data_IF_156891266441
#
_entry.id   IF_156891266441
#
_cell.length_a   1.000
_cell.length_b   1.000
_cell.length_c   1.000
_cell.angle_alpha   90.00
_cell.angle_beta   90.00
_cell.angle_gamma   90.00
#
_symmetry.space_group_name_H-M   'P 1'
#
loop_
_entity.id
_entity.type
_entity.pdbx_description
1 polymer ?
#
# COMPACT_ATOMS: atom_id res chain seq x y z
N UNK A 1 0.60 22.00 10.65
CA UNK A 1 0.75 22.01 9.25
C UNK A 1 -0.40 21.49 8.49
N UNK A 2 -0.81 23.34 7.56
CA UNK A 2 -2.00 22.50 6.79
C UNK A 2 -1.20 22.02 5.72
N UNK A 3 -1.15 20.39 5.26
CA UNK A 3 -1.01 19.85 3.67
C UNK A 3 -2.17 19.84 2.95
N UNK A 4 -1.95 20.66 1.78
CA UNK A 4 -3.27 20.72 0.69
C UNK A 4 -2.24 18.92 0.16
N UNK A 5 -3.81 18.40 0.04
CA UNK A 5 -3.58 17.25 -0.50
C UNK A 5 -4.01 16.67 -2.02
N UNK A 6 -4.55 18.38 -2.51
CA UNK A 6 -4.94 18.40 -4.09
C UNK A 6 -4.47 18.13 -5.15
N UNK A 7 -2.90 18.05 -4.87
CA UNK A 7 -2.02 17.85 -6.29
C UNK A 7 -2.22 16.12 -6.00
N UNK A 8 -2.41 15.38 -5.37
CA UNK A 8 -2.12 14.09 -5.55
C UNK A 8 -3.59 13.32 -5.85
N UNK A 9 -2.83 12.41 -6.97
CA UNK A 9 -4.28 11.10 -7.73
C UNK A 9 -4.82 10.14 -6.75
N UNK A 10 -3.55 9.39 -5.98
CA UNK A 10 -3.79 8.50 -5.34
C UNK A 10 -2.64 9.33 -3.72
N UNK A 11 -3.30 8.73 -2.82
CA UNK A 11 -2.99 8.57 -1.24
C UNK A 11 -3.22 7.16 -0.95
N UNK A 12 -2.19 7.31 -0.39
CA UNK A 12 -2.14 5.70 0.41
C UNK A 12 -1.55 5.74 1.94
N UNK A 13 -2.55 5.26 2.96
CA UNK A 13 -2.45 5.10 4.11
C UNK A 13 -1.84 4.12 4.75
N UNK A 14 -0.62 4.04 4.98
CA UNK A 14 -0.04 2.94 6.00
C UNK A 14 0.45 3.16 7.26
N UNK A 15 -0.45 3.14 8.09
CA UNK A 15 -0.16 3.89 9.41
C UNK A 15 -1.22 3.18 10.59
N UNK A 16 -1.14 2.45 11.58
CA UNK A 16 -1.87 1.80 12.84
C UNK A 16 -1.05 0.45 13.58
N UNK A 17 0.27 0.56 13.02
CA UNK A 17 0.55 -1.29 13.38
C UNK A 17 1.60 -0.49 14.79
N UNK A 18 1.64 0.49 15.29
CA UNK A 18 2.45 0.86 16.21
C UNK A 18 1.51 1.32 17.25
N UNK A 19 0.04 1.68 17.10
CA UNK A 19 -1.03 1.54 17.88
C UNK A 19 -1.39 0.90 18.40
N UNK A 20 -1.45 -0.45 17.68
CA UNK A 20 -1.98 -2.00 18.03
C UNK A 20 -0.71 -1.80 19.19
N UNK A 21 0.12 -2.07 18.89
CA UNK A 21 1.78 -2.52 19.80
C UNK A 21 1.80 -1.98 20.59
N UNK A 22 1.25 -0.14 21.22
CA UNK A 22 1.22 0.46 22.24
C UNK A 22 0.20 0.04 22.94
N UNK A 23 -0.70 -1.06 22.47
CA UNK A 23 -1.79 -1.29 23.47
C UNK A 23 -2.85 -0.47 23.41
N UNK A 24 -3.29 0.48 22.53
CA UNK A 24 -4.39 1.32 22.02
C UNK A 24 -5.98 0.28 21.94
N UNK A 25 -6.47 0.85 22.77
CA UNK A 25 -8.09 0.41 22.36
C UNK A 25 -8.67 0.35 20.92
N UNK A 26 -8.96 -1.00 20.38
CA UNK A 26 -9.86 -0.94 18.90
C UNK A 26 -9.96 -0.45 19.40
N UNK A 27 -11.39 0.76 19.83
CA UNK A 27 -12.44 1.54 19.65
C UNK A 27 -11.49 2.86 19.40
N UNK A 28 -10.82 3.04 20.06
CA UNK A 28 -9.79 4.44 20.28
C UNK A 28 -9.18 4.52 18.50
N UNK A 29 -8.37 3.57 18.04
CA UNK A 29 -7.91 3.53 17.23
C UNK A 29 -8.93 3.50 15.98
N UNK A 30 -10.15 2.76 16.07
CA UNK A 30 -11.14 2.84 14.75
C UNK A 30 -11.83 4.60 14.97
N UNK A 31 -11.45 5.18 15.68
CA UNK A 31 -12.20 6.28 15.94
C UNK A 31 -11.07 7.60 15.44
N UNK A 32 -9.88 7.11 15.62
CA UNK A 32 -9.08 8.10 15.48
C UNK A 32 -8.51 8.02 14.09
N UNK A 33 -8.96 6.53 13.51
CA UNK A 33 -8.84 6.29 11.93
C UNK A 33 -9.94 7.07 11.17
N UNK A 34 -10.71 6.89 11.69
CA UNK A 34 -12.10 7.30 11.04
C UNK A 34 -11.37 8.84 10.90
N UNK A 35 -11.18 9.55 11.53
CA UNK A 35 -11.02 11.15 11.75
C UNK A 35 -9.78 11.20 10.81
N UNK A 36 -8.66 10.45 10.95
CA UNK A 36 -8.13 10.71 9.84
C UNK A 36 -8.06 10.53 8.37
N UNK A 37 -8.99 9.75 7.88
CA UNK A 37 -9.44 9.26 6.60
C UNK A 37 -10.63 10.27 6.15
N UNK A 38 -11.72 11.21 7.51
CA UNK A 38 -12.09 12.18 6.89
C UNK A 38 -11.45 13.26 6.60
N UNK A 39 -10.44 13.79 7.67
CA UNK A 39 -9.29 14.88 7.31
C UNK A 39 -8.58 14.92 5.84
N UNK A 40 -7.96 13.35 5.63
CA UNK A 40 -7.86 13.22 4.30
C UNK A 40 -8.48 13.73 3.28
N UNK A 41 -9.53 13.08 3.61
CA UNK A 41 -10.62 13.43 2.17
C UNK A 41 -11.23 15.01 2.40
N UNK A 42 -10.96 15.65 2.93
CA UNK A 42 -11.25 17.07 3.46
C UNK A 42 -10.38 17.69 3.00
N UNK A 43 -9.30 17.43 2.71
CA UNK A 43 -7.95 18.20 2.05
C UNK A 43 -7.21 17.51 0.73
N UNK A 44 -7.98 16.85 0.14
CA UNK A 44 -8.40 15.97 -0.89
C UNK A 44 -8.99 16.66 -2.13
N UNK A 45 -8.77 16.29 -3.31
CA UNK A 45 -9.61 16.94 -4.78
C UNK A 45 -10.58 15.54 -4.83
N UNK A 46 -11.81 16.16 -5.08
CA UNK A 46 -12.83 14.64 -5.54
C UNK A 46 -12.52 13.51 -6.02
N UNK A 47 -11.77 14.06 -6.95
CA UNK A 47 -11.15 12.90 -7.79
C UNK A 47 -9.62 12.09 -7.34
N UNK A 48 -9.67 12.22 -6.00
CA UNK A 48 -8.46 11.39 -5.64
C UNK A 48 -8.68 10.38 -4.72
N UNK A 49 -7.98 9.06 -5.39
CA UNK A 49 -8.03 8.01 -4.46
C UNK A 49 -7.95 7.82 -3.23
N UNK A 50 -8.12 7.37 -2.20
CA UNK A 50 -7.75 7.25 -0.81
C UNK A 50 -8.13 5.68 -0.63
N UNK A 51 -6.38 5.58 -0.35
CA UNK A 51 -6.34 3.77 0.04
C UNK A 51 -5.79 3.67 1.51
N UNK A 52 -6.25 3.03 1.52
CA UNK A 52 -5.95 1.88 3.25
C UNK A 52 -5.13 1.18 2.80
N UNK A 53 -3.86 0.76 3.50
CA UNK A 53 -3.14 -0.38 3.41
C UNK A 53 -3.27 -1.23 4.71
N UNK A 54 -4.13 -2.38 4.72
CA UNK A 54 -3.95 -3.19 5.99
C UNK A 54 -2.73 -3.25 6.56
N UNK A 55 -3.13 -3.57 7.86
CA UNK A 55 -1.85 -4.23 8.74
C UNK A 55 -1.53 -5.15 8.43
N UNK A 56 -0.08 -5.29 7.94
CA UNK A 56 0.73 -6.57 7.76
C UNK A 56 0.44 -7.64 9.38
N UNK A 57 0.82 -9.29 9.38
CA UNK A 57 0.68 -9.48 10.69
C UNK A 57 2.31 -9.37 11.09
N UNK A 58 1.98 -8.96 12.56
CA UNK A 58 3.25 -8.92 13.86
C UNK A 58 2.90 -9.71 14.53
N UNK A 59 4.27 -10.11 15.05
CA UNK A 59 4.71 -11.18 16.13
C UNK A 59 4.49 -10.70 17.58
N UNK A 60 4.18 -9.24 17.86
CA UNK A 60 4.12 -8.35 19.08
C UNK A 60 2.84 -8.62 19.20
N UNK A 61 1.98 -8.65 18.27
CA UNK A 61 0.64 -8.12 18.52
C UNK A 61 -0.38 -8.37 17.31
N UNK A 62 -1.78 -8.84 17.93
CA UNK A 62 -2.81 -9.40 17.15
C UNK A 62 -3.56 -8.38 16.22
N UNK A 63 -3.25 -8.11 14.99
CA UNK A 63 -3.65 -7.04 13.98
C UNK A 63 -4.62 -7.29 13.36
N UNK A 64 -5.10 -8.90 13.48
CA UNK A 64 -6.44 -9.10 12.66
C UNK A 64 -7.70 -8.17 13.31
N UNK A 65 -8.16 -8.09 14.43
CA UNK A 65 -9.47 -7.22 14.21
C UNK A 65 -9.23 -5.96 13.80
N UNK A 66 -8.03 -5.35 13.88
CA UNK A 66 -7.87 -3.74 13.42
C UNK A 66 -8.28 -3.84 12.35
N UNK A 67 -8.00 -4.71 11.63
CA UNK A 67 -7.62 -4.84 9.77
C UNK A 67 -9.20 -4.85 9.53
N UNK A 68 -10.10 -5.95 10.02
CA UNK A 68 -11.19 -6.21 10.30
C UNK A 68 -12.08 -4.85 9.81
N UNK A 69 -11.65 -4.47 11.25
CA UNK A 69 -12.45 -2.28 11.26
C UNK A 69 -12.08 -1.59 10.46
N UNK A 70 -10.53 -1.26 9.73
CA UNK A 70 -10.26 -0.70 8.95
C UNK A 70 -11.22 -0.63 7.48
N UNK A 71 -10.99 -2.39 7.15
CA UNK A 71 -12.07 -2.87 5.94
C UNK A 71 -13.42 -2.25 6.43
N UNK A 72 -14.09 -1.94 7.25
CA UNK A 72 -15.17 -1.70 7.31
C UNK A 72 -15.71 -0.73 7.48
N UNK A 73 -14.79 0.57 7.50
CA UNK A 73 -14.66 1.81 7.33
C UNK A 73 -14.51 2.04 5.99
N UNK A 74 -13.48 1.75 5.16
CA UNK A 74 -13.55 1.90 4.08
C UNK A 74 -14.97 1.51 3.11
N UNK A 75 -15.00 0.38 3.44
CA UNK A 75 -16.55 0.49 3.19
C UNK A 75 -17.68 0.85 2.91
N UNK A 76 -17.57 1.60 4.74
CA UNK A 76 -18.84 2.72 4.63
C UNK A 76 -18.07 4.33 4.05
N UNK A 77 -17.31 4.61 3.84
CA UNK A 77 -16.67 5.43 3.09
C UNK A 77 -16.22 6.05 1.85
N UNK A 78 -16.45 4.61 1.08
CA UNK A 78 -16.42 4.06 -0.30
C UNK A 78 -14.65 4.59 -0.81
N UNK A 79 -13.87 3.88 0.20
CA UNK A 79 -12.85 4.46 0.16
C UNK A 79 -11.85 2.80 -0.48
N UNK A 80 -10.76 2.80 -0.56
CA UNK A 80 -10.08 0.97 -0.87
C UNK A 80 -9.33 0.17 -0.10
N UNK A 81 -9.82 -0.64 0.39
CA UNK A 81 -8.83 -0.91 1.24
C UNK A 81 -8.01 -2.19 0.56
N UNK A 82 -6.45 -2.61 0.82
CA UNK A 82 -5.42 -3.48 0.50
C UNK A 82 -5.36 -4.31 2.12
N UNK A 83 -5.71 -5.30 1.23
CA UNK A 83 -5.56 -6.58 1.88
C UNK A 83 -4.14 -7.02 2.13
N UNK A 84 -3.33 -6.16 3.29
CA UNK A 84 -1.90 -6.73 3.37
C UNK A 84 -1.82 -8.03 4.23
N UNK A 85 -3.05 -7.85 5.13
CA UNK A 85 -3.06 -9.39 6.33
C UNK A 85 -2.28 -10.25 6.21
N UNK A 86 -3.67 -11.03 4.62
CA UNK A 86 -3.47 -12.49 4.30
C UNK A 86 -2.38 -13.00 3.30
N UNK A 87 -1.61 -11.70 2.92
CA UNK A 87 -0.85 -11.67 1.85
C UNK A 87 1.13 -12.28 2.58
N UNK A 88 0.73 -12.14 4.26
CA UNK A 88 1.69 -12.41 4.57
C UNK A 88 1.30 -13.50 5.99
N UNK A 89 0.52 -14.20 5.81
CA UNK A 89 0.10 -15.24 6.57
C UNK A 89 0.68 -17.01 5.49
N UNK A 90 0.66 -18.05 6.41
CA UNK A 90 0.95 -19.07 5.39
C UNK A 90 -0.87 -19.91 5.39
N UNK A 91 -1.06 -21.05 5.02
CA UNK A 91 -2.04 -21.53 4.92
C UNK A 91 -2.69 -22.86 6.72
N UNK A 92 -1.53 -22.41 7.48
CA UNK A 92 -2.07 -22.14 8.80
C UNK A 92 -2.34 -21.34 9.68
N UNK A 93 -2.74 -20.16 8.99
CA UNK A 93 -2.85 -18.82 10.03
C UNK A 93 -1.80 -18.53 10.72
N UNK A 94 -0.34 -19.18 10.50
CA UNK A 94 0.88 -18.07 10.98
C UNK A 94 1.35 -17.62 9.83
N UNK A 95 2.27 -16.45 10.75
CA UNK A 95 3.19 -15.34 10.28
C UNK A 95 4.15 -15.60 9.31
N UNK A 96 4.37 -15.66 7.94
CA UNK A 96 5.13 -15.97 6.78
C UNK A 96 6.66 -15.35 7.39
N UNK A 97 7.39 -15.86 7.90
CA UNK A 97 8.49 -15.12 8.65
C UNK A 97 9.62 -14.88 7.22
N UNK A 98 9.74 -15.78 6.36
CA UNK A 98 10.39 -15.50 4.77
C UNK A 98 10.21 -13.80 4.56
N UNK A 99 9.12 -13.21 4.50
CA UNK A 99 8.98 -11.99 4.74
C UNK A 99 9.68 -11.11 5.66
N UNK A 100 10.04 -11.29 6.89
CA UNK A 100 10.28 -10.44 8.03
C UNK A 100 11.93 -10.71 8.54
N UNK A 101 12.50 -9.67 9.28
CA UNK A 101 13.34 -9.11 9.82
C UNK A 101 13.39 -10.49 10.99
N UNK A 102 14.57 -10.43 12.01
CA UNK A 102 14.19 -11.37 13.04
C UNK A 102 13.27 -10.98 14.46
N UNK A 103 12.80 -9.55 14.01
CA UNK A 103 11.87 -9.30 15.05
C UNK A 103 10.97 -9.63 14.75
N UNK A 104 10.41 -10.00 13.32
CA UNK A 104 8.80 -10.42 13.17
C UNK A 104 7.90 -9.82 13.50
N UNK A 105 8.23 -8.12 12.81
CA UNK A 105 7.04 -7.15 12.70
C UNK A 105 7.82 -6.11 11.83
N UNK A 106 8.65 -6.06 11.72
CA UNK A 106 9.56 -5.45 10.28
C UNK A 106 9.66 -6.05 9.07
N UNK A 107 9.40 -5.95 7.84
CA UNK A 107 9.67 -6.79 6.14
C UNK A 107 11.44 -6.37 6.49
N UNK A 108 12.03 -7.80 5.82
CA UNK A 108 12.92 -7.77 4.92
C UNK A 108 12.85 -7.28 3.42
N UNK A 109 13.89 -7.13 3.04
CA UNK A 109 14.04 -7.05 1.19
C UNK A 109 12.86 -7.86 0.53
N UNK A 110 12.18 -9.02 0.64
CA UNK A 110 11.69 -9.59 -0.45
C UNK A 110 10.24 -9.25 0.55
N UNK A 111 10.35 -9.14 1.94
CA UNK A 111 8.63 -8.61 2.10
C UNK A 111 7.78 -7.52 1.88
N UNK A 112 9.06 -6.36 2.02
CA UNK A 112 8.87 -4.52 1.21
C UNK A 112 8.71 -5.05 -0.22
N UNK A 113 9.32 -5.79 -0.81
CA UNK A 113 9.05 -6.31 -2.71
C UNK A 113 7.80 -6.73 -2.64
N UNK A 114 7.46 -7.79 -1.84
CA UNK A 114 5.94 -8.22 -1.84
C UNK A 114 4.64 -6.75 -1.40
N UNK A 115 5.17 -5.92 -0.69
CA UNK A 115 4.42 -4.96 -0.12
C UNK A 115 4.16 -4.01 -1.24
N UNK A 116 4.95 -3.33 -2.19
CA UNK A 116 4.94 -3.07 -2.84
C UNK A 116 4.20 -3.16 -4.54
N UNK A 117 4.86 -4.34 -4.44
CA UNK A 117 3.81 -5.11 -5.47
C UNK A 117 2.60 -5.31 -5.64
N UNK A 118 1.77 -5.57 -3.93
CA UNK A 118 0.41 -5.74 -3.52
C UNK A 118 0.29 -4.59 -4.17
N UNK A 119 0.42 -3.47 -3.23
CA UNK A 119 -0.07 -1.92 -3.44
C UNK A 119 0.00 -1.39 -5.01
N UNK A 120 0.45 -1.90 -6.21
CA UNK A 120 1.31 -1.52 -6.97
C UNK A 120 0.10 -1.93 -7.79
N UNK A 121 -0.23 -3.94 -7.66
CA UNK A 121 -1.12 -4.27 -9.04
C UNK A 121 -2.28 -3.36 -8.80
N UNK A 122 -2.45 -2.62 -7.80
CA UNK A 122 -4.27 -2.99 -7.17
C UNK A 122 -3.95 -0.62 -7.69
N UNK A 123 -3.04 -0.01 -7.56
CA UNK A 123 -3.03 0.78 -8.28
C UNK A 123 -2.60 1.78 -9.11
N UNK A 124 -1.65 0.81 -9.67
CA UNK A 124 -0.54 1.03 -11.21
C UNK A 124 0.23 1.81 -10.80
N UNK A 125 1.17 1.97 -9.36
CA UNK A 125 2.35 3.35 -9.56
C UNK A 125 3.50 2.93 -10.42
N UNK A 126 3.82 1.66 -10.35
CA UNK A 126 5.08 1.47 -11.25
C UNK A 126 4.22 1.32 -12.35
N UNK A 127 4.85 2.41 -13.44
CA UNK A 127 4.47 2.57 -14.71
C UNK A 127 6.34 1.78 -14.82
N UNK A 128 6.27 0.41 -14.90
CA UNK A 128 6.86 -0.74 -15.57
C UNK A 128 6.57 -0.28 -17.53
N UNK A 129 6.86 0.13 -18.02
CA UNK A 129 6.93 -0.02 -18.98
C UNK A 129 7.31 -1.30 -19.37
N UNK A 130 6.64 -1.96 -20.20
CA UNK A 130 6.32 -3.42 -20.94
C UNK A 130 7.46 -3.01 -21.93
N UNK A 131 8.22 -4.34 -22.27
CA UNK A 131 8.88 -4.35 -23.49
C UNK A 131 8.77 -2.65 -24.39
N UNK A 132 10.40 -2.33 -24.07
CA UNK A 132 10.35 -1.34 -25.32
C UNK A 132 10.06 -2.05 -26.60
N UNK A 133 8.83 -1.54 -27.66
CA UNK A 133 8.56 -1.23 -28.97
C UNK A 133 9.71 -1.83 -29.43
N UNK A 134 10.91 -0.70 -29.63
CA UNK A 134 11.63 -0.96 -29.90
C UNK A 134 13.52 -1.76 -29.96
N UNK A 135 13.53 -1.91 -28.74
CA UNK A 135 14.17 -3.17 -28.00
C UNK A 135 14.32 -4.09 -27.72
N UNK A 136 12.96 -4.40 -26.53
CA UNK A 136 12.33 -5.70 -26.17
C UNK A 136 13.16 -5.71 -24.70
N UNK A 137 13.82 -4.55 -24.45
CA UNK A 137 14.28 -4.65 -23.08
C UNK A 137 13.27 -3.84 -22.16
N UNK A 138 13.22 -4.06 -20.76
CA UNK A 138 12.28 -3.47 -19.65
C UNK A 138 13.02 -2.81 -18.97
N UNK A 139 12.76 -1.27 -18.18
CA UNK A 139 12.60 -0.68 -17.32
C UNK A 139 13.97 0.73 -17.41
N UNK A 140 13.58 0.82 -19.11
CA UNK A 140 14.76 1.99 -19.15
C UNK A 140 14.79 3.06 -18.30
N UNK A 141 16.06 3.80 -17.63
CA UNK A 141 17.02 4.50 -17.15
C UNK A 141 17.07 5.93 -17.70
N UNK A 142 16.71 5.76 -18.84
CA UNK A 142 16.91 7.15 -19.63
C UNK A 142 15.36 6.91 -20.79
N UNK A 143 15.07 8.31 -21.90
CA UNK A 143 14.24 8.35 -22.92
C UNK A 143 14.28 7.57 -23.78
N UNK A 144 15.61 7.20 -23.81
CA UNK A 144 16.04 6.40 -25.25
C UNK A 144 16.13 5.14 -24.96
N UNK A 145 16.48 3.97 -25.95
CA UNK A 145 16.25 2.63 -26.11
C UNK A 145 18.08 2.76 -26.06
N UNK A 146 18.61 1.17 -26.21
CA UNK A 146 20.00 1.15 -26.73
C UNK A 146 20.22 1.09 -28.36
N UNK A 147 19.00 1.38 -29.14
CA UNK A 147 19.07 1.84 -30.33
C UNK A 147 19.34 3.14 -30.61
N UNK A 148 19.06 4.64 -29.63
CA UNK A 148 18.78 5.72 -29.48
C UNK A 148 17.43 6.28 -29.93
N UNK A 149 16.58 5.20 -29.89
CA UNK A 149 14.98 5.67 -30.05
C UNK A 149 14.21 6.27 -29.10
N UNK A 150 13.64 6.86 -29.18
CA UNK A 150 12.85 6.79 -28.02
C UNK A 150 11.84 6.01 -27.25
N UNK A 151 12.12 5.70 -26.38
CA UNK A 151 10.79 4.54 -26.05
C UNK A 151 9.24 4.68 -25.88
N UNK A 152 8.97 3.57 -26.67
CA UNK A 152 7.87 3.40 -27.04
C UNK A 152 7.43 2.08 -26.24
N UNK A 153 6.15 1.89 -25.35
CA UNK A 153 5.63 0.66 -24.83
C UNK A 153 4.10 0.12 -25.33
N UNK A 154 4.35 -0.56 -25.17
CA UNK A 154 3.10 -1.57 -25.95
C UNK A 154 2.14 -0.84 -25.16
N UNK A 155 1.81 -0.90 -24.14
CA UNK A 155 0.43 -0.51 -23.38
C UNK A 155 0.21 1.07 -23.16
N UNK A 156 1.58 1.98 -23.14
CA UNK A 156 1.33 3.54 -22.90
C UNK A 156 1.37 4.26 -24.38
N UNK A 157 0.77 3.59 -25.17
CA UNK A 157 0.42 4.44 -27.05
C UNK A 157 -0.33 5.32 -26.37
#
# INVERSE_FOLDING_TARGET
>A
MNMDLKAYKNIILQVGGNDMSGGKSLKDFENEFESLLLAARSCSNSDCNIIVSGLPPRIDVDVYRANVALERLCQHLGLVFIRQYEMYMRDSFDQNNNFYVHDGYHFNSRGTSRYIKTIDNIIGIINTHDECENCGELNHKTSFCRFNMKIKCFKCN
#
